data_IF_791437782979
#
_entry.id   IF_791437782979
#
_cell.length_a   1.000
_cell.length_b   1.000
_cell.length_c   1.000
_cell.angle_alpha   90.00
_cell.angle_beta   90.00
_cell.angle_gamma   90.00
#
_symmetry.space_group_name_H-M   'P 1'
#
loop_
_entity.id
_entity.type
_entity.pdbx_description
1 polymer ?
#
# COMPACT_ATOMS: atom_id res chain seq x y z
N UNK A 1 10.03 -2.60 -6.04
CA UNK A 1 9.12 -1.73 -6.82
C UNK A 1 7.80 -1.62 -6.09
N UNK A 2 7.04 -0.35 -6.48
CA UNK A 2 5.29 0.21 -5.47
C UNK A 2 4.99 0.60 -6.31
N UNK A 3 3.36 0.62 -6.43
CA UNK A 3 2.20 1.22 -6.81
C UNK A 3 1.50 1.63 -6.19
N UNK A 4 1.16 3.08 -6.40
CA UNK A 4 0.00 3.40 -4.90
C UNK A 4 -0.75 3.95 -6.40
N UNK A 5 -2.43 3.68 -5.58
CA UNK A 5 -3.70 4.48 -6.37
C UNK A 5 -4.74 4.39 -4.58
N UNK A 6 -5.55 5.63 -5.86
CA UNK A 6 -6.69 6.55 -4.79
C UNK A 6 -7.89 5.22 -5.69
N UNK A 7 -8.50 4.25 -4.31
CA UNK A 7 -9.32 3.86 -4.83
C UNK A 7 -10.77 4.35 -4.57
N UNK A 8 -10.95 4.72 -3.70
CA UNK A 8 -11.80 5.76 -2.61
C UNK A 8 -12.25 6.75 -2.37
N UNK A 9 -12.70 7.60 -2.23
CA UNK A 9 -12.84 9.03 -1.36
C UNK A 9 -12.57 9.92 -2.63
N UNK A 10 -12.72 11.72 -2.29
CA UNK A 10 -12.03 12.43 -3.20
C UNK A 10 -11.39 13.98 -3.03
N UNK A 11 -10.92 13.28 -1.48
CA UNK A 11 -10.36 14.72 -1.16
C UNK A 11 -8.50 14.37 -0.67
N UNK A 12 -8.40 13.34 -0.97
CA UNK A 12 -6.78 12.52 -0.89
C UNK A 12 -5.76 12.55 -2.11
N UNK A 13 -4.70 12.69 -1.76
CA UNK A 13 -3.71 12.81 -2.88
C UNK A 13 -2.89 11.28 -2.96
N UNK A 14 -2.74 11.16 -4.00
CA UNK A 14 -1.89 10.13 -4.17
C UNK A 14 -0.47 9.74 -3.89
N UNK A 15 0.37 11.37 -3.84
CA UNK A 15 1.68 11.32 -3.74
C UNK A 15 1.88 11.18 -2.22
N UNK A 16 0.68 11.99 -1.59
CA UNK A 16 0.33 12.21 0.10
C UNK A 16 0.67 10.40 0.48
N UNK A 17 -0.35 9.51 0.16
CA UNK A 17 -0.28 8.82 0.75
C UNK A 17 0.91 7.48 0.49
N UNK A 18 1.07 7.72 -0.55
CA UNK A 18 2.35 7.24 -0.75
C UNK A 18 3.94 7.53 0.02
N UNK A 19 3.61 8.79 -0.21
CA UNK A 19 4.70 9.43 0.80
C UNK A 19 4.49 8.70 2.61
N UNK A 20 3.51 8.76 2.69
CA UNK A 20 2.84 8.53 4.43
C UNK A 20 3.03 6.97 4.46
N UNK A 21 2.73 6.10 3.49
CA UNK A 21 2.83 4.64 3.21
C UNK A 21 4.01 4.17 3.43
N UNK A 22 5.37 5.18 2.65
CA UNK A 22 6.27 4.34 2.33
C UNK A 22 7.45 5.19 3.29
N UNK A 23 6.56 6.13 4.64
CA UNK A 23 7.65 6.64 5.58
C UNK A 23 7.22 5.56 6.47
N UNK A 24 6.06 4.92 6.56
CA UNK A 24 5.36 4.49 7.08
C UNK A 24 6.36 2.54 7.35
N UNK A 25 6.23 2.26 6.33
CA UNK A 25 6.98 1.07 6.04
C UNK A 25 8.24 0.95 6.15
N UNK A 26 8.71 2.42 6.34
CA UNK A 26 10.53 2.11 6.57
C UNK A 26 10.23 2.05 8.00
N UNK A 27 9.56 2.83 8.99
CA UNK A 27 9.85 2.34 10.62
C UNK A 27 8.88 1.71 11.15
N UNK A 28 8.39 0.73 10.40
CA UNK A 28 8.05 -0.67 11.27
C UNK A 28 8.39 -2.35 10.50
N UNK A 29 8.30 -2.90 11.05
CA UNK A 29 8.54 -4.26 10.46
C UNK A 29 7.28 -4.98 9.81
N UNK A 30 7.78 -5.10 8.51
CA UNK A 30 6.66 -5.65 7.81
C UNK A 30 7.34 -6.64 6.88
N UNK A 31 6.61 -7.77 6.30
CA UNK A 31 6.91 -8.93 5.91
C UNK A 31 7.77 -8.35 4.59
N UNK A 32 8.15 -9.05 3.72
CA UNK A 32 9.13 -9.17 2.83
C UNK A 32 8.00 -8.33 1.46
N UNK A 33 7.10 -8.22 0.99
CA UNK A 33 5.96 -7.78 0.54
C UNK A 33 4.43 -7.55 1.30
N UNK A 34 4.05 -6.48 1.37
CA UNK A 34 2.60 -6.37 1.32
C UNK A 34 2.08 -5.66 0.81
N UNK A 35 0.47 -5.51 0.98
CA UNK A 35 -0.23 -4.07 0.31
C UNK A 35 -0.68 -3.46 2.38
N UNK A 36 -0.24 -2.37 1.76
CA UNK A 36 -1.17 -1.07 2.79
C UNK A 36 -1.81 -0.27 2.30
N UNK A 37 -3.03 -0.40 3.06
CA UNK A 37 -4.14 0.70 3.08
C UNK A 37 -4.03 1.14 4.00
N UNK A 38 -4.61 2.73 3.43
CA UNK A 38 -4.63 4.10 4.65
C UNK A 38 -5.80 4.60 4.17
N UNK A 39 -6.44 5.69 4.94
CA UNK A 39 -7.28 6.65 4.85
C UNK A 39 -6.83 8.13 5.30
N UNK A 40 -7.18 8.45 4.59
CA UNK A 40 -7.07 10.39 5.12
C UNK A 40 -8.33 10.62 5.51
N UNK A 41 -7.94 11.14 7.17
CA UNK A 41 -9.12 11.14 8.24
C UNK A 41 -9.09 13.19 8.15
N UNK A 42 -9.87 13.42 7.95
CA UNK A 42 -10.52 14.72 7.95
C UNK A 42 -10.03 15.61 9.48
N UNK A 43 -9.13 16.57 8.88
CA UNK A 43 -8.61 16.98 10.08
C UNK A 43 -7.47 16.56 11.21
N UNK A 44 -7.46 15.15 10.65
CA UNK A 44 -6.36 14.33 11.48
C UNK A 44 -5.37 14.02 10.70
N UNK A 45 -5.56 13.83 9.37
CA UNK A 45 -4.65 13.64 8.41
C UNK A 45 -4.33 12.11 8.47
N UNK A 46 -3.28 11.10 6.87
CA UNK A 46 -3.48 9.86 7.18
C UNK A 46 -3.29 9.13 8.63
N UNK A 47 -4.03 8.03 8.43
CA UNK A 47 -3.72 6.74 9.15
C UNK A 47 -3.66 5.43 8.12
N UNK A 48 -2.81 4.43 8.72
CA UNK A 48 -2.82 3.23 8.13
C UNK A 48 -3.86 2.75 8.92
N UNK A 49 -4.86 2.10 7.79
CA UNK A 49 -5.95 1.19 8.47
C UNK A 49 -5.76 -0.36 8.21
N UNK A 50 -5.26 -0.99 7.16
CA UNK A 50 -4.93 -2.55 6.83
C UNK A 50 -3.33 -2.74 6.51
N UNK A 51 -3.12 -4.05 7.11
CA UNK A 51 -2.03 -4.14 5.87
C UNK A 51 -2.24 -5.58 5.79
N UNK A 52 -2.08 -6.18 4.27
CA UNK A 52 -2.56 -6.71 3.75
C UNK A 52 -1.78 -7.74 2.78
N UNK A 53 -1.46 -9.49 3.32
CA UNK A 53 -0.90 -10.11 2.02
C UNK A 53 -0.78 -9.60 0.27
N UNK A 54 0.06 -9.83 -0.49
CA UNK A 54 0.13 -9.37 -1.22
C UNK A 54 -0.88 -9.54 -2.45
N UNK A 55 -2.08 -10.80 -1.83
CA UNK A 55 -2.72 -11.04 -2.89
C UNK A 55 -3.72 -10.83 -2.44
N UNK A 56 -4.07 -10.59 -1.94
CA UNK A 56 -5.09 -10.13 -0.52
C UNK A 56 -6.00 -9.10 -0.80
N UNK A 57 -5.08 -8.09 -1.35
CA UNK A 57 -5.93 -6.71 -1.42
C UNK A 57 -6.52 -6.46 -2.75
N UNK A 58 -6.30 -7.01 -3.70
CA UNK A 58 -6.95 -6.80 -5.18
C UNK A 58 -5.57 -5.78 -5.90
N UNK A 59 -6.51 -5.61 -7.26
CA UNK A 59 -5.31 -4.31 -7.70
C UNK A 59 -5.75 -2.24 -7.41
N UNK A 60 -6.83 -2.13 -7.20
CA UNK A 60 -7.60 -1.10 -6.14
C UNK A 60 -6.86 0.03 -6.88
N UNK A 61 -6.90 -0.18 -8.13
CA UNK A 61 -6.17 0.75 -9.59
C UNK A 61 -4.63 0.87 -9.71
N UNK A 62 -3.60 0.13 -9.10
CA UNK A 62 -2.14 -0.44 -9.00
C UNK A 62 -2.11 -0.81 -10.22
N UNK A 63 -0.84 -0.64 -10.37
CA UNK A 63 -0.14 -0.92 -11.78
C UNK A 63 -0.04 -2.52 -11.34
N UNK A 64 -0.85 -3.30 -12.27
CA UNK A 64 -0.99 -4.89 -12.16
C UNK A 64 -0.04 -5.95 -12.44
N UNK A 65 1.46 -5.22 -13.47
CA UNK A 65 2.58 -5.74 -13.62
C UNK A 65 3.33 -5.53 -12.21
N UNK A 66 3.03 -4.61 -11.42
CA UNK A 66 3.73 -4.13 -9.94
C UNK A 66 3.33 -4.96 -8.97
N UNK A 67 2.00 -5.23 -9.42
CA UNK A 67 1.56 -6.18 -7.81
C UNK A 67 1.69 -7.25 -8.34
N UNK A 68 1.89 -7.89 -9.26
CA UNK A 68 2.64 -9.56 -9.38
C UNK A 68 3.78 -9.57 -9.05
N UNK A 69 4.59 -8.81 -9.70
CA UNK A 69 5.98 -8.27 -9.20
C UNK A 69 5.84 -8.98 -7.56
N UNK A 70 5.23 -8.15 -6.79
CA UNK A 70 5.33 -8.39 -5.49
C UNK A 70 4.75 -9.55 -4.34
N UNK A 71 3.62 -10.27 -5.37
CA UNK A 71 3.10 -11.53 -5.17
C UNK A 71 3.85 -12.66 -5.39
N UNK A 72 4.59 -12.39 -6.81
CA UNK A 72 5.91 -13.54 -6.99
C UNK A 72 7.15 -13.06 -5.94
N UNK A 73 7.45 -12.25 -5.55
CA UNK A 73 8.37 -12.02 -4.27
C UNK A 73 7.89 -12.98 -3.27
N UNK A 74 6.27 -12.29 -2.83
CA UNK A 74 5.56 -13.08 -1.50
C UNK A 74 6.09 -14.28 -1.24
N UNK A 75 6.43 -15.53 -2.43
CA UNK A 75 6.02 -16.76 -2.70
C UNK A 75 7.38 -17.02 -2.38
N UNK A 76 8.39 -16.56 -2.76
CA UNK A 76 9.94 -16.56 -2.42
C UNK A 76 10.20 -17.80 -1.64
N UNK A 77 10.94 -19.40 -1.53
CA UNK A 77 11.19 -19.42 -0.38
C UNK A 77 12.14 -18.80 1.12
N UNK A 78 11.64 -18.96 1.93
CA UNK A 78 12.02 -18.23 3.37
C UNK A 78 13.90 -18.59 3.60
#
# INVERSE_FOLDING_TARGET
MRTCALYEGGEGSAPEAEAFLGAFARAHPLPRTCVLDAALIRGRGWALLEANASWGAGLNGCDPAQAIACIAEATRPV
#
